data_IF_912196847550
#
_entry.id   IF_912196847550
#
_cell.length_a   1.000
_cell.length_b   1.000
_cell.length_c   1.000
_cell.angle_alpha   90.00
_cell.angle_beta   90.00
_cell.angle_gamma   90.00
#
_symmetry.space_group_name_H-M   'P 1'
#
loop_
_entity.id
_entity.type
_entity.pdbx_description
1 polymer ?
#
# COMPACT_ATOMS: atom_id res chain seq x y z
N UNK A 1 13.18 -16.57 -1.33
CA UNK A 1 12.16 -16.53 -0.54
C UNK A 1 13.02 -15.79 0.84
N UNK A 2 14.04 -16.76 1.64
CA UNK A 2 14.57 -16.56 2.77
C UNK A 2 15.40 -15.29 2.77
N UNK A 3 15.84 -14.46 1.63
CA UNK A 3 16.31 -13.45 1.32
C UNK A 3 15.63 -12.18 2.09
N UNK A 4 13.80 -12.11 1.38
CA UNK A 4 13.18 -11.22 1.78
C UNK A 4 12.47 -11.38 3.51
N UNK A 5 13.03 -12.78 3.77
CA UNK A 5 12.25 -12.98 5.01
C UNK A 5 13.37 -11.85 6.43
N UNK A 6 14.47 -12.56 5.56
CA UNK A 6 15.74 -11.73 6.25
C UNK A 6 15.77 -10.18 6.74
N UNK A 7 15.59 -9.45 5.25
CA UNK A 7 15.73 -8.24 5.00
C UNK A 7 14.26 -7.73 6.10
N UNK A 8 13.10 -8.33 6.24
CA UNK A 8 12.08 -8.08 6.35
C UNK A 8 12.15 -7.74 8.12
N UNK A 9 12.75 -9.31 8.71
CA UNK A 9 13.29 -8.59 9.83
C UNK A 9 14.13 -7.79 10.57
N UNK A 10 15.36 -7.74 9.93
CA UNK A 10 16.25 -6.11 9.24
C UNK A 10 15.29 -5.23 9.34
N UNK A 11 14.17 -4.84 8.53
CA UNK A 11 13.55 -3.63 8.61
C UNK A 11 12.90 -3.26 9.64
N UNK A 12 12.21 -4.54 10.25
CA UNK A 12 11.32 -4.40 11.39
C UNK A 12 12.07 -3.80 12.47
N UNK A 13 13.32 -4.53 12.77
CA UNK A 13 13.75 -4.34 13.72
C UNK A 13 14.40 -2.42 13.52
N UNK A 14 14.49 -2.12 12.31
CA UNK A 14 14.90 -0.91 12.30
C UNK A 14 13.53 0.16 12.68
N UNK A 15 12.54 -0.17 11.95
CA UNK A 15 11.33 0.22 12.61
C UNK A 15 10.67 0.61 14.00
N UNK A 16 11.06 -0.52 14.43
CA UNK A 16 10.80 -0.59 16.23
C UNK A 16 11.44 0.44 16.81
N UNK A 17 12.85 0.47 16.58
CA UNK A 17 14.06 1.26 16.74
C UNK A 17 13.41 2.79 17.18
N UNK A 18 13.52 3.29 15.32
CA UNK A 18 13.01 4.71 14.83
C UNK A 18 11.83 5.07 14.98
N UNK A 19 10.50 4.16 15.30
CA UNK A 19 9.22 4.79 15.80
C UNK A 19 8.93 3.77 17.21
N UNK A 20 9.56 3.73 18.10
CA UNK A 20 9.36 2.80 19.14
C UNK A 20 8.50 2.03 19.28
N UNK A 21 7.63 1.66 18.32
CA UNK A 21 6.54 0.60 18.59
C UNK A 21 6.60 -0.11 19.22
N UNK A 22 7.78 -0.65 19.84
CA UNK A 22 7.69 -2.21 20.88
C UNK A 22 7.62 -1.21 22.48
N UNK A 23 7.37 -0.50 22.01
CA UNK A 23 7.32 0.50 24.28
C UNK A 23 5.71 1.19 23.61
N UNK A 24 5.31 1.40 22.69
CA UNK A 24 4.32 1.89 22.49
C UNK A 24 2.56 1.45 23.54
N UNK A 25 2.12 2.07 24.05
CA UNK A 25 1.15 1.65 24.35
C UNK A 25 -0.15 2.06 23.78
N UNK A 26 0.00 2.67 23.19
CA UNK A 26 -1.15 3.42 22.22
C UNK A 26 -0.67 4.30 20.96
N UNK A 27 -1.57 4.77 20.24
CA UNK A 27 -1.10 4.77 18.70
C UNK A 27 -0.45 5.81 18.72
N UNK A 28 -0.88 6.78 19.57
CA UNK A 28 -0.67 8.04 19.67
C UNK A 28 0.92 8.43 19.88
N UNK A 29 1.97 7.19 20.66
CA UNK A 29 2.63 6.98 21.30
C UNK A 29 3.52 6.94 19.60
N UNK A 30 3.42 6.11 18.76
CA UNK A 30 4.28 6.05 17.43
C UNK A 30 3.54 7.23 16.23
N UNK A 31 2.75 7.70 16.74
CA UNK A 31 2.27 9.15 15.83
C UNK A 31 3.20 9.92 16.08
N UNK A 32 3.05 10.42 17.63
CA UNK A 32 4.35 11.31 17.74
C UNK A 32 5.52 10.99 17.44
N UNK A 33 6.27 10.20 17.13
CA UNK A 33 7.74 9.91 16.70
C UNK A 33 7.30 10.11 15.37
N UNK A 34 6.31 9.91 14.35
CA UNK A 34 6.40 10.46 12.95
C UNK A 34 6.36 12.27 12.66
N UNK A 35 8.38 11.82 12.30
CA UNK A 35 8.85 13.17 11.73
C UNK A 35 9.56 13.64 10.23
N UNK A 36 9.49 14.29 9.84
CA UNK A 36 10.58 14.39 8.33
C UNK A 36 11.77 13.67 8.16
N UNK A 37 12.70 14.08 9.20
CA UNK A 37 13.47 13.10 9.28
C UNK A 37 13.84 12.07 9.84
N UNK A 38 12.59 11.17 10.20
CA UNK A 38 12.15 9.46 10.54
C UNK A 38 12.17 8.95 9.59
N UNK A 39 11.24 9.92 8.56
CA UNK A 39 10.23 9.03 7.01
C UNK A 39 11.78 8.99 6.09
N UNK A 40 12.47 10.31 6.16
CA UNK A 40 13.67 10.17 5.37
C UNK A 40 14.91 8.87 5.57
N UNK A 41 14.53 9.18 6.76
CA UNK A 41 15.79 7.73 7.29
C UNK A 41 15.21 6.38 7.01
N UNK A 42 13.84 6.09 6.91
CA UNK A 42 13.44 4.90 7.51
C UNK A 42 13.44 4.44 5.34
N UNK A 43 13.28 5.73 4.89
CA UNK A 43 12.89 5.40 3.43
C UNK A 43 14.29 5.21 2.72
N UNK A 44 16.04 5.92 3.50
CA UNK A 44 17.11 5.63 3.00
C UNK A 44 17.72 4.31 3.90
N UNK A 45 16.79 3.73 4.73
CA UNK A 45 17.18 2.46 5.02
C UNK A 45 16.73 1.20 4.18
N UNK A 46 15.49 1.46 3.63
CA UNK A 46 14.74 0.81 2.89
C UNK A 46 15.16 0.37 1.48
N UNK A 47 15.64 1.49 0.53
CA UNK A 47 16.57 1.63 -0.61
C UNK A 47 17.84 0.65 -0.13
N UNK A 48 18.21 0.39 1.22
CA UNK A 48 19.58 0.01 1.11
C UNK A 48 19.20 -1.46 1.47
N UNK A 49 18.25 -1.94 1.60
CA UNK A 49 17.95 -3.11 2.08
C UNK A 49 17.79 -4.02 0.87
N UNK A 50 17.30 -2.77 -0.10
CA UNK A 50 16.07 -3.57 -1.50
C UNK A 50 16.62 -2.42 -2.57
N UNK A 51 18.17 -2.02 -3.00
CA UNK A 51 18.71 -1.47 -4.29
C UNK A 51 17.81 -2.45 -5.05
N UNK A 52 17.44 -1.91 -6.53
CA UNK A 52 17.46 -1.47 -7.80
C UNK A 52 18.38 -2.71 -8.15
N UNK A 53 17.75 -3.71 -8.62
CA UNK A 53 19.19 -5.10 -8.93
C UNK A 53 18.12 -6.16 -9.64
N UNK A 54 18.38 -6.81 -10.80
CA UNK A 54 17.98 -7.84 -11.90
C UNK A 54 18.09 -9.18 -10.94
N UNK A 55 18.44 -9.78 -9.86
CA UNK A 55 18.16 -10.35 -9.32
C UNK A 55 16.87 -10.93 -8.85
N UNK A 56 15.75 -10.34 -9.17
CA UNK A 56 14.55 -10.26 -8.45
C UNK A 56 14.32 -11.92 -8.43
N UNK A 57 14.33 -12.50 -9.11
CA UNK A 57 13.74 -13.87 -9.81
C UNK A 57 14.59 -15.04 -8.68
N UNK A 58 16.02 -14.81 -8.59
CA UNK A 58 17.13 -15.73 -7.26
C UNK A 58 16.40 -15.65 -6.07
N UNK A 59 16.19 -14.12 -5.39
CA UNK A 59 15.52 -13.80 -4.20
C UNK A 59 14.34 -14.39 -4.25
N UNK A 60 13.28 -14.47 -4.81
CA UNK A 60 12.35 -15.31 -4.82
C UNK A 60 12.00 -16.60 -4.88
N UNK A 61 12.88 -17.15 -5.75
CA UNK A 61 13.13 -19.02 -6.02
C UNK A 61 13.04 -19.43 -4.28
N UNK A 62 12.12 -19.98 -4.10
CA UNK A 62 11.75 -21.01 -3.12
C UNK A 62 11.94 -22.49 -3.36
N UNK A 63 12.69 -22.87 -1.88
CA UNK A 63 12.78 -23.95 -2.58
C UNK A 63 12.13 -25.19 -1.61
N UNK A 64 11.20 -24.34 -0.41
CA UNK A 64 10.52 -24.77 -0.02
C UNK A 64 9.05 -25.08 -0.32
N UNK A 65 8.30 -26.20 -0.38
CA UNK A 65 7.57 -27.38 -0.92
C UNK A 65 6.25 -26.05 0.21
N UNK A 66 6.02 -25.75 1.10
CA UNK A 66 5.40 -24.82 1.60
C UNK A 66 4.00 -24.43 0.39
N UNK A 67 2.81 -24.37 1.11
CA UNK A 67 1.87 -23.63 -0.17
C UNK A 67 2.08 -22.59 0.00
N UNK A 68 1.77 -21.62 -0.89
CA UNK A 68 2.07 -20.03 -0.89
C UNK A 68 0.84 -19.38 -1.75
N UNK A 69 0.50 -18.15 -0.95
CA UNK A 69 -0.53 -17.70 -1.80
C UNK A 69 0.00 -16.18 -1.67
N UNK A 70 -0.32 -15.32 -2.87
CA UNK A 70 -0.08 -13.79 -3.41
C UNK A 70 -1.45 -13.62 -2.94
N UNK A 71 -1.53 -12.27 -2.54
CA UNK A 71 -2.11 -11.47 -2.18
C UNK A 71 -1.70 -10.22 -3.69
N UNK A 72 -3.05 -10.45 -4.07
CA UNK A 72 -3.47 -9.65 -5.30
C UNK A 72 -3.87 -8.55 -5.01
N UNK A 73 -4.09 -7.61 -4.03
CA UNK A 73 -5.28 -6.61 -3.66
C UNK A 73 -4.26 -5.25 -3.85
N UNK A 74 -5.39 -3.78 -3.71
CA UNK A 74 -4.87 -2.97 -3.27
C UNK A 74 -4.32 -3.04 -1.77
N UNK A 75 -3.29 -2.06 -1.39
CA UNK A 75 -2.31 -2.65 -0.65
C UNK A 75 -3.41 -1.92 0.84
N UNK A 76 -4.50 -2.00 1.43
CA UNK A 76 -4.93 -1.14 2.74
C UNK A 76 -4.79 -1.50 3.57
N UNK A 77 -4.28 -1.00 4.79
CA UNK A 77 -3.40 -1.41 5.79
C UNK A 77 -4.64 -1.42 6.59
N UNK A 78 -6.03 -0.97 6.28
CA UNK A 78 -7.04 -1.36 7.54
C UNK A 78 -7.76 -2.53 7.05
N UNK A 79 -7.57 -3.01 5.97
CA UNK A 79 -8.49 -4.19 5.22
C UNK A 79 -7.28 -5.73 5.36
N UNK A 80 -5.99 -5.47 5.35
CA UNK A 80 -5.14 -6.33 5.00
C UNK A 80 -5.20 -7.87 6.05
N UNK A 81 -5.41 -7.20 7.45
CA UNK A 81 -5.06 -8.03 8.49
C UNK A 81 -6.35 -9.03 8.27
N UNK A 82 -7.80 -8.79 8.06
CA UNK A 82 -8.92 -9.49 7.97
C UNK A 82 -8.85 -10.63 6.64
N UNK A 83 -8.00 -9.80 5.25
CA UNK A 83 -7.57 -10.97 4.49
C UNK A 83 -6.36 -11.91 5.24
N UNK A 84 -5.57 -11.54 5.68
CA UNK A 84 -3.85 -12.13 6.03
C UNK A 84 -5.06 -13.52 6.69
N UNK A 85 -5.85 -13.00 8.23
CA UNK A 85 -6.31 -13.94 8.34
C UNK A 85 -7.37 -14.91 8.03
N UNK A 86 -7.85 -14.65 6.99
CA UNK A 86 -8.51 -16.20 6.11
C UNK A 86 -7.97 -16.32 5.53
N UNK A 87 -6.68 -15.78 4.65
CA UNK A 87 -5.48 -16.68 3.93
C UNK A 87 -4.62 -18.20 4.56
N UNK A 88 -4.77 -17.46 5.90
CA UNK A 88 -3.74 -18.07 6.72
C UNK A 88 -4.25 -19.43 7.04
N UNK A 89 -5.66 -19.68 6.81
CA UNK A 89 -6.43 -21.12 6.98
C UNK A 89 -6.13 -21.77 5.65
N UNK A 90 -5.71 -21.36 4.88
CA UNK A 90 -5.60 -22.53 3.19
C UNK A 90 -4.22 -22.09 3.04
N UNK A 91 -3.42 -20.93 4.03
CA UNK A 91 -1.92 -21.10 3.25
C UNK A 91 -1.32 -21.52 4.51
N UNK A 92 0.76 -21.94 3.94
CA UNK A 92 1.68 -21.83 5.22
C UNK A 92 2.01 -20.78 4.99
N UNK A 93 2.34 -20.36 3.78
CA UNK A 93 2.96 -18.56 3.67
C UNK A 93 1.77 -17.73 2.77
N UNK A 94 2.10 -16.30 3.17
CA UNK A 94 1.21 -15.81 2.22
C UNK A 94 2.19 -14.32 1.78
N UNK A 95 2.11 -14.37 0.92
CA UNK A 95 3.43 -12.97 0.03
C UNK A 95 2.63 -12.20 -0.26
N UNK A 96 2.90 -10.63 0.46
CA UNK A 96 1.96 -9.20 0.44
C UNK A 96 3.48 -8.48 -0.40
N UNK A 97 2.75 -7.92 -0.99
CA UNK A 97 4.17 -6.77 -1.19
C UNK A 97 4.25 -5.50 -0.42
N UNK A 98 5.62 -4.92 -0.44
CA UNK A 98 5.90 -3.70 0.33
C UNK A 98 5.12 -2.48 0.55
N UNK A 99 4.40 -1.75 1.59
CA UNK A 99 3.55 -0.62 1.00
C UNK A 99 4.56 0.11 0.89
N UNK A 100 5.93 0.70 1.36
CA UNK A 100 6.53 1.58 0.76
C UNK A 100 7.36 1.64 -0.72
N UNK A 101 7.25 2.47 -1.30
CA UNK A 101 7.85 2.68 -2.85
C UNK A 101 9.40 2.93 -2.81
N UNK A 102 10.14 1.96 -3.26
CA UNK A 102 11.43 1.97 -3.68
C UNK A 102 11.85 3.45 -3.72
N UNK A 103 12.44 4.40 -3.23
CA UNK A 103 12.89 5.55 -3.51
C UNK A 103 14.05 5.81 -4.52
N UNK A 104 14.26 4.83 -5.06
CA UNK A 104 15.34 4.64 -5.88
C UNK A 104 14.38 4.83 -7.63
N UNK A 105 13.24 4.56 -7.87
CA UNK A 105 12.59 4.97 -8.79
C UNK A 105 12.33 6.30 -9.10
N UNK A 106 11.83 6.72 -7.61
CA UNK A 106 11.16 8.19 -7.91
C UNK A 106 12.44 9.30 -8.12
N UNK A 107 11.54 10.32 -9.21
CA UNK A 107 12.59 11.47 -9.66
C UNK A 107 13.22 12.09 -8.64
N UNK A 108 14.31 12.52 -8.46
CA UNK A 108 14.65 13.43 -7.46
C UNK A 108 14.38 14.88 -6.81
N UNK A 109 13.31 15.21 -7.49
CA UNK A 109 12.50 16.46 -7.44
C UNK A 109 11.26 16.17 -6.23
N UNK A 110 10.85 14.70 -6.32
CA UNK A 110 10.26 14.31 -5.79
C UNK A 110 10.66 13.12 -4.62
N UNK A 111 11.76 13.01 -4.56
CA UNK A 111 12.36 11.50 -3.80
C UNK A 111 12.13 11.63 -2.22
N UNK A 112 11.65 10.78 -1.36
CA UNK A 112 10.82 10.46 -0.33
C UNK A 112 12.24 11.01 1.18
N UNK A 113 13.51 10.41 0.19
CA UNK A 113 14.77 10.66 1.32
C UNK A 113 14.67 12.33 0.76
N UNK A 114 14.75 13.04 0.24
CA UNK A 114 14.98 14.49 -0.25
C UNK A 114 13.55 15.00 0.24
N UNK A 115 12.84 14.72 0.09
CA UNK A 115 10.87 15.72 0.51
C UNK A 115 10.20 15.13 1.10
N UNK A 116 10.45 14.13 2.27
CA UNK A 116 9.69 13.10 3.17
C UNK A 116 8.02 14.10 3.21
N UNK A 117 8.38 15.72 2.89
CA UNK A 117 6.20 16.47 3.41
C UNK A 117 5.95 15.56 2.35
N UNK A 118 5.92 15.64 1.06
CA UNK A 118 4.95 14.76 -0.12
C UNK A 118 4.83 13.20 0.23
N UNK A 119 5.07 13.00 1.02
CA UNK A 119 5.00 11.36 1.26
C UNK A 119 4.35 10.86 2.71
N UNK A 120 3.79 11.84 3.24
CA UNK A 120 3.46 11.84 4.78
C UNK A 120 2.47 10.61 4.59
N UNK A 121 1.46 11.23 3.81
CA UNK A 121 0.38 10.37 3.84
C UNK A 121 0.89 8.51 3.77
N UNK A 122 1.21 8.46 2.10
CA UNK A 122 1.68 7.01 1.88
C UNK A 122 2.49 6.34 3.31
N UNK A 123 3.51 7.51 3.76
CA UNK A 123 4.18 6.76 4.84
C UNK A 123 3.72 6.28 6.24
N UNK A 124 2.06 6.61 6.55
CA UNK A 124 1.29 6.68 7.69
C UNK A 124 1.03 5.63 7.50
N UNK A 125 0.23 5.34 6.26
CA UNK A 125 -0.46 4.53 5.82
C UNK A 125 0.63 2.88 6.13
N UNK A 126 1.58 3.09 5.21
CA UNK A 126 2.29 2.04 5.37
C UNK A 126 2.99 2.27 6.92
N UNK A 127 3.09 2.52 7.72
CA UNK A 127 3.62 2.35 8.99
C UNK A 127 3.13 2.15 9.67
N UNK A 128 1.35 1.97 9.44
CA UNK A 128 0.36 1.64 9.81
C UNK A 128 0.10 0.01 9.67
N UNK A 129 0.35 -0.14 8.33
CA UNK A 129 0.55 -1.44 7.15
C UNK A 129 1.67 -2.65 8.37
N UNK A 130 2.71 -2.13 8.84
CA UNK A 130 3.89 -2.68 8.87
C UNK A 130 3.56 -2.94 10.44
N UNK A 131 3.38 -2.29 11.36
CA UNK A 131 2.75 -2.42 12.59
C UNK A 131 1.61 -3.34 12.76
N UNK A 132 0.77 -3.60 12.44
CA UNK A 132 -0.13 -4.65 12.26
C UNK A 132 0.06 -5.73 11.56
N UNK A 133 0.80 -5.55 10.90
CA UNK A 133 1.56 -7.07 10.36
C UNK A 133 2.89 -7.90 10.95
N UNK A 134 3.36 -7.50 11.75
CA UNK A 134 4.43 -7.13 12.72
C UNK A 134 5.15 -8.49 13.00
N UNK A 135 3.35 -9.41 13.78
CA UNK A 135 3.33 -10.49 14.35
C UNK A 135 3.32 -11.57 13.31
N UNK A 136 2.43 -11.58 12.08
CA UNK A 136 2.46 -12.44 11.08
C UNK A 136 4.02 -12.65 9.90
N UNK A 137 4.41 -11.14 9.88
CA UNK A 137 6.16 -11.65 9.30
C UNK A 137 6.78 -11.74 9.87
N UNK A 138 6.58 -11.80 11.51
CA UNK A 138 7.74 -12.28 12.16
C UNK A 138 7.57 -13.94 12.68
N UNK A 139 6.59 -14.85 12.60
CA UNK A 139 6.32 -15.58 12.54
C UNK A 139 6.30 -16.32 11.30
N UNK A 140 6.80 -15.61 9.79
CA UNK A 140 7.12 -16.33 8.85
C UNK A 140 5.84 -16.60 7.85
N UNK A 141 4.84 -16.06 8.73
CA UNK A 141 3.31 -16.31 7.77
C UNK A 141 3.01 -15.63 6.84
N UNK A 142 3.69 -14.32 6.98
CA UNK A 142 3.41 -12.97 6.00
C UNK A 142 5.01 -13.13 5.16
N UNK A 143 5.26 -12.83 4.46
CA UNK A 143 6.56 -12.72 3.62
C UNK A 143 6.42 -11.08 2.86
N UNK A 144 6.78 -9.92 3.24
CA UNK A 144 6.88 -9.18 2.34
C UNK A 144 7.79 -8.96 1.31
N UNK A 145 7.20 -8.69 0.24
CA UNK A 145 8.53 -8.89 -0.99
C UNK A 145 8.39 -7.41 -2.00
N UNK A 146 9.68 -7.18 -2.08
CA UNK A 146 9.07 -5.56 -2.94
C UNK A 146 8.27 -6.15 -4.59
N UNK A 147 7.44 -5.11 -4.89
CA UNK A 147 7.01 -5.10 -6.02
C UNK A 147 8.34 -5.37 -7.46
N UNK A 148 7.92 -6.44 -8.05
CA UNK A 148 8.84 -6.27 -9.36
C UNK A 148 9.31 -4.81 -10.13
N UNK A 149 8.05 -4.17 -10.41
CA UNK A 149 8.04 -2.41 -11.01
C UNK A 149 8.97 -1.91 -9.83
N UNK A 150 9.22 -1.62 -9.01
CA UNK A 150 9.74 -1.16 -7.90
C UNK A 150 11.41 -1.69 -7.73
N UNK A 151 11.81 -2.44 -8.29
CA UNK A 151 13.13 -3.31 -8.39
C UNK A 151 13.64 -3.43 -9.28
N UNK A 152 13.20 -4.01 -10.44
CA UNK A 152 13.74 -4.10 -12.27
C UNK A 152 12.71 -3.75 -12.85
N UNK A 153 13.84 -2.54 -13.84
CA UNK A 153 13.31 -1.87 -14.91
C UNK A 153 13.09 -2.49 -15.92
N UNK A 154 13.80 -3.52 -16.17
CA UNK A 154 13.55 -4.52 -17.67
C UNK A 154 12.33 -5.13 -17.27
N UNK A 155 12.15 -5.99 -16.28
CA UNK A 155 10.98 -6.90 -15.65
C UNK A 155 9.59 -5.31 -16.06
N UNK A 156 9.69 -4.81 -15.50
CA UNK A 156 8.87 -3.38 -15.79
C UNK A 156 8.24 -3.19 -17.16
N UNK A 157 9.52 -2.97 -17.86
CA UNK A 157 8.94 -2.74 -19.29
C UNK A 157 8.47 -3.91 -19.94
N UNK A 158 8.68 -5.00 -19.71
CA UNK A 158 8.35 -6.53 -20.54
C UNK A 158 6.57 -6.40 -19.97
N UNK A 159 6.47 -6.14 -18.51
CA UNK A 159 5.36 -6.60 -18.07
C UNK A 159 4.36 -5.23 -18.82
N UNK A 160 4.42 -4.36 -19.27
CA UNK A 160 4.15 -3.06 -19.61
C UNK A 160 3.40 -3.00 -20.86
N UNK A 161 4.51 -3.82 -21.15
CA UNK A 161 4.31 -4.28 -23.39
C UNK A 161 3.20 -5.80 -23.02
N UNK A 162 3.35 -6.59 -22.68
CA UNK A 162 2.31 -8.02 -22.59
C UNK A 162 1.12 -7.18 -21.98
N UNK A 163 0.86 -6.20 -20.54
CA UNK A 163 -0.30 -6.03 -20.42
C UNK A 163 -1.27 -4.99 -21.87
N UNK A 164 -0.40 -4.28 -22.30
CA UNK A 164 -1.33 -3.32 -23.30
C UNK A 164 -1.56 -4.10 -24.21
N UNK A 165 -0.94 -5.44 -25.06
CA UNK A 165 -1.15 -6.37 -25.81
C UNK A 165 -2.86 -6.61 -25.09
N UNK A 166 -2.94 -7.53 -23.62
CA UNK A 166 -3.93 -7.84 -23.59
C UNK A 166 -5.29 -7.14 -23.58
N UNK A 167 -4.86 -5.70 -23.02
CA UNK A 167 -5.75 -5.22 -22.73
C UNK A 167 -6.63 -4.66 -24.15
N UNK A 168 -5.55 -3.99 -24.94
CA UNK A 168 -6.21 -3.86 -26.44
C UNK A 168 -6.98 -4.87 -26.89
N UNK A 169 -6.95 -5.72 -26.31
CA UNK A 169 -8.00 -6.91 -26.80
C UNK A 169 -9.37 -7.55 -26.25
N UNK A 170 -9.37 -6.98 -25.00
CA UNK A 170 -10.62 -7.82 -24.28
C UNK A 170 -11.70 -6.62 -23.39
N UNK A 171 -11.77 -5.26 -23.68
CA UNK A 171 -12.75 -4.61 -22.97
C UNK A 171 -13.80 -4.03 -24.02
N UNK A 172 -14.46 -3.94 -23.73
CA UNK A 172 -15.91 -2.90 -23.95
C UNK A 172 -15.54 -1.82 -23.38
N UNK A 173 -15.81 -0.68 -23.76
CA UNK A 173 -15.22 0.60 -23.01
C UNK A 173 -16.28 0.96 -21.98
N UNK A 174 -17.65 0.60 -21.97
CA UNK A 174 -18.61 0.96 -20.85
C UNK A 174 -18.29 0.00 -19.85
N UNK A 175 -18.55 -1.52 -19.39
CA UNK A 175 -18.06 -2.22 -18.98
C UNK A 175 -17.16 -1.50 -17.68
N UNK A 176 -15.62 -1.46 -18.09
CA UNK A 176 -14.59 -1.40 -17.44
C UNK A 176 -14.95 0.50 -16.82
N UNK A 177 -15.46 0.79 -17.53
CA UNK A 177 -15.64 2.39 -16.86
C UNK A 177 -16.53 2.16 -15.80
N UNK A 178 -17.51 1.60 -15.66
CA UNK A 178 -18.32 0.72 -14.32
C UNK A 178 -17.66 0.27 -13.32
N UNK A 179 -17.27 -0.38 -13.64
CA UNK A 179 -16.25 -1.15 -12.38
C UNK A 179 -15.19 -0.17 -11.94
N UNK A 180 -14.76 0.25 -12.79
CA UNK A 180 -12.92 1.13 -12.44
C UNK A 180 -13.80 2.27 -11.55
N UNK A 181 -14.63 2.80 -11.57
CA UNK A 181 -15.45 3.81 -11.18
C UNK A 181 -15.52 3.84 -9.74
N UNK A 182 -16.31 2.68 -9.73
CA UNK A 182 -16.98 2.39 -8.24
C UNK A 182 -16.01 2.00 -6.97
N UNK A 183 -14.67 1.39 -7.35
CA UNK A 183 -13.58 0.70 -6.40
C UNK A 183 -12.72 2.33 -6.86
N UNK A 184 -12.86 3.29 -7.52
CA UNK A 184 -11.72 4.54 -7.51
C UNK A 184 -12.84 5.27 -7.04
N UNK A 185 -13.95 5.31 -6.51
CA UNK A 185 -14.96 6.19 -5.74
C UNK A 185 -14.89 5.96 -3.97
N UNK A 186 -14.61 4.09 -3.71
CA UNK A 186 -14.19 3.56 -2.32
C UNK A 186 -13.12 4.21 -2.40
N UNK A 187 -12.62 3.76 -3.18
CA UNK A 187 -10.37 4.19 -2.77
C UNK A 187 -10.46 5.96 -2.21
N UNK A 188 -11.27 6.77 -3.23
CA UNK A 188 -11.14 8.33 -3.18
C UNK A 188 -11.99 8.72 -1.97
N UNK A 189 -13.19 8.06 -1.21
CA UNK A 189 -14.00 7.97 0.18
C UNK A 189 -13.23 7.39 1.50
N UNK A 190 -12.57 6.40 1.23
CA UNK A 190 -11.68 5.90 2.43
C UNK A 190 -10.20 6.86 2.16
N UNK A 191 -9.61 7.86 1.23
CA UNK A 191 -8.66 8.65 1.82
C UNK A 191 -9.36 9.93 2.23
N UNK A 192 -10.66 10.94 1.85
CA UNK A 192 -11.55 11.41 2.05
C UNK A 192 -11.39 11.76 3.90
N UNK A 193 -12.14 10.30 4.11
CA UNK A 193 -12.64 10.08 5.29
C UNK A 193 -11.19 10.05 6.32
N UNK A 194 -10.14 9.97 6.10
CA UNK A 194 -8.97 10.48 6.89
C UNK A 194 -8.68 11.99 7.35
N UNK A 195 -8.96 12.71 6.10
CA UNK A 195 -9.31 13.82 6.14
C UNK A 195 -10.56 15.12 6.83
N UNK A 196 -11.35 14.12 6.79
CA UNK A 196 -12.60 14.89 7.43
C UNK A 196 -13.11 13.90 8.66
N UNK A 197 -12.36 13.09 9.38
CA UNK A 197 -12.40 12.29 10.56
C UNK A 197 -12.89 13.03 11.94
N UNK A 198 -14.22 12.51 11.89
CA UNK A 198 -14.60 12.96 13.45
C UNK A 198 -15.51 14.72 12.83
N UNK A 199 -15.59 14.85 11.65
CA UNK A 199 -16.29 15.89 10.88
C UNK A 199 -17.74 15.45 10.89
N UNK A 200 -18.81 16.76 10.78
CA UNK A 200 -20.64 16.06 10.17
C UNK A 200 -20.54 15.83 9.05
N UNK A 201 -21.34 14.69 8.48
CA UNK A 201 -21.90 15.12 7.18
C UNK A 201 -21.90 16.15 5.92
N UNK A 202 -22.73 17.19 6.93
CA UNK A 202 -22.88 18.49 6.29
C UNK A 202 -21.69 19.28 6.01
N UNK A 203 -20.26 18.98 6.57
CA UNK A 203 -19.19 19.64 6.72
C UNK A 203 -18.42 19.20 5.42
N UNK A 204 -18.67 17.79 5.23
CA UNK A 204 -17.77 16.81 4.09
C UNK A 204 -18.38 17.26 2.95
N UNK A 205 -20.04 17.26 2.95
CA UNK A 205 -20.67 18.06 1.83
C UNK A 205 -20.12 19.31 1.26
N UNK A 206 -19.74 20.00 2.05
CA UNK A 206 -19.95 21.81 1.77
C UNK A 206 -18.44 21.33 1.25
N UNK A 207 -17.34 20.80 1.97
CA UNK A 207 -16.13 20.28 1.39
C UNK A 207 -16.13 19.92 0.06
N UNK A 208 -16.47 18.71 -0.20
CA UNK A 208 -17.12 18.33 -1.57
C UNK A 208 -17.63 19.29 -2.37
N UNK A 209 -18.18 20.32 -1.93
CA UNK A 209 -19.07 21.38 -3.11
C UNK A 209 -17.92 22.26 -3.30
N UNK A 210 -17.16 22.52 -2.43
CA UNK A 210 -15.97 23.36 -2.66
C UNK A 210 -14.86 22.81 -3.64
N UNK A 211 -15.04 22.02 -3.66
CA UNK A 211 -13.58 21.13 -4.68
C UNK A 211 -13.90 21.73 -6.02
N UNK A 212 -12.37 21.97 -6.65
CA UNK A 212 -12.10 22.38 -8.17
C UNK A 212 -12.33 21.46 -8.94
N UNK A 213 -11.69 20.35 -8.38
CA UNK A 213 -11.99 19.26 -9.04
C UNK A 213 -11.32 18.00 -8.35
N UNK A 214 -12.00 17.02 -8.42
CA UNK A 214 -13.73 16.86 -9.64
C UNK A 214 -14.75 17.78 -8.77
N UNK A 215 -15.20 18.21 -9.65
CA UNK A 215 -16.44 19.07 -9.32
C UNK A 215 -17.56 18.29 -9.14
N UNK A 216 -18.41 18.08 -7.72
CA UNK A 216 -19.15 17.71 -6.93
C UNK A 216 -20.83 18.17 -7.77
N UNK A 217 -22.07 17.56 -8.44
CA UNK A 217 -23.28 17.95 -8.49
C UNK A 217 -23.93 17.58 -6.43
N UNK A 218 -25.01 18.84 -6.54
CA UNK A 218 -25.42 18.86 -5.32
C UNK A 218 -25.70 17.11 -4.19
N UNK A 219 -26.65 16.44 -5.10
CA UNK A 219 -26.90 15.33 -4.97
C UNK A 219 -25.56 13.89 -4.83
N UNK A 220 -24.86 14.70 -6.04
CA UNK A 220 -23.36 13.47 -5.96
C UNK A 220 -22.59 14.14 -4.33
N UNK A 221 -22.50 15.13 -4.27
CA UNK A 221 -21.80 15.53 -2.98
C UNK A 221 -22.53 14.82 -1.83
N UNK A 222 -23.85 14.61 -1.80
CA UNK A 222 -24.71 14.33 -0.29
C UNK A 222 -24.30 12.74 -0.80
N UNK A 223 -24.80 12.34 -1.62
CA UNK A 223 -24.50 10.39 -2.13
C UNK A 223 -22.74 10.51 -1.04
N UNK A 224 -21.87 11.15 -2.13
CA UNK A 224 -20.22 10.66 -1.41
C UNK A 224 -20.20 11.04 -0.39
N UNK A 225 -20.64 12.24 0.44
CA UNK A 225 -20.49 12.08 1.26
C UNK A 225 -20.87 11.63 2.94
N UNK A 226 -22.27 10.71 2.19
CA UNK A 226 -22.49 9.30 3.17
C UNK A 226 -21.33 8.47 2.92
N UNK A 227 -20.82 8.24 2.04
CA UNK A 227 -19.50 7.45 1.73
C UNK A 227 -18.66 7.54 2.41
N UNK A 228 -18.09 8.31 2.16
CA UNK A 228 -17.12 8.88 3.32
C UNK A 228 -16.96 8.70 4.43
N UNK A 229 -18.61 8.92 4.99
CA UNK A 229 -18.77 8.88 6.85
C UNK A 229 -18.33 7.21 6.93
N UNK A 230 -19.46 6.53 6.18
CA UNK A 230 -19.14 5.14 6.11
C UNK A 230 -17.97 4.86 6.27
N UNK A 231 -17.11 4.98 5.85
CA UNK A 231 -15.30 4.86 6.09
C UNK A 231 -14.76 5.19 7.36
N UNK A 232 -15.37 6.21 8.18
CA UNK A 232 -15.12 6.96 9.33
C UNK A 232 -14.13 5.53 10.39
N UNK A 233 -14.56 4.80 10.68
CA UNK A 233 -14.46 3.27 10.87
C UNK A 233 -13.19 2.48 10.70
N UNK A 234 -13.05 2.93 9.71
CA UNK A 234 -11.83 2.31 8.86
C UNK A 234 -10.56 3.55 8.63
N UNK A 235 -10.73 4.60 9.36
CA UNK A 235 -9.55 5.48 9.22
C UNK A 235 -8.57 4.99 10.51
N UNK A 236 -7.22 5.02 9.90
CA UNK A 236 -5.78 4.80 10.53
C UNK A 236 -5.62 5.97 11.76
N UNK A 237 -5.27 5.24 12.98
CA UNK A 237 -5.07 5.55 13.86
C UNK A 237 -4.08 6.43 14.30
N UNK A 238 -3.01 6.15 13.38
CA UNK A 238 -1.59 6.94 13.35
C UNK A 238 -1.91 7.94 12.97
N UNK A 239 -2.80 8.88 12.56
CA UNK A 239 -3.20 10.23 11.82
C UNK A 239 -3.74 11.55 13.20
N UNK A 240 -3.53 10.27 13.70
CA UNK A 240 -4.49 11.66 15.50
C UNK A 240 -2.64 11.40 16.01
N UNK A 241 -2.51 13.03 16.32
CA UNK A 241 -2.12 13.64 17.16
C UNK A 241 -0.48 13.70 16.61
N UNK A 242 -0.38 13.86 15.42
CA UNK A 242 0.63 13.72 14.43
C UNK A 242 1.26 15.24 15.01
N UNK A 243 2.82 15.26 15.09
CA UNK A 243 3.69 16.12 14.90
C UNK A 243 3.80 16.79 13.83
N UNK A 244 3.65 16.33 12.63
CA UNK A 244 3.52 17.24 11.12
C UNK A 244 1.90 17.80 10.85
N UNK A 245 2.22 18.60 10.21
CA UNK A 245 1.00 19.31 9.52
C UNK A 245 0.69 18.10 8.29
N UNK A 246 -0.69 17.71 8.29
CA UNK A 246 -1.15 16.80 7.86
C UNK A 246 -1.91 17.21 6.23
N UNK A 247 -2.13 18.56 5.95
CA UNK A 247 -2.52 19.88 5.48
C UNK A 247 -1.61 20.18 4.33
N UNK A 248 -0.34 19.58 3.75
CA UNK A 248 0.47 20.14 2.50
C UNK A 248 0.12 19.38 1.75
N UNK A 249 0.61 19.58 0.21
CA UNK A 249 0.50 18.79 -0.86
C UNK A 249 1.18 17.35 -0.66
N UNK A 250 0.58 16.33 -1.38
CA UNK A 250 0.82 15.13 -0.74
C UNK A 250 0.75 14.49 -1.77
N UNK A 251 2.13 13.75 -2.50
CA UNK A 251 2.13 12.15 -3.66
C UNK A 251 1.13 11.24 -3.11
N UNK A 252 0.13 11.05 -4.01
CA UNK A 252 -1.08 9.78 -3.64
C UNK A 252 -0.35 8.71 -4.76
N UNK A 253 -0.21 7.54 -4.21
CA UNK A 253 0.04 5.99 -4.84
C UNK A 253 -0.61 5.31 -4.41
N UNK A 254 -1.63 4.65 -5.61
CA UNK A 254 -2.06 3.48 -4.87
C UNK A 254 -0.72 2.45 -5.37
N UNK A 255 -1.01 1.18 -3.97
CA UNK A 255 -0.05 0.05 -3.88
C UNK A 255 -0.43 -1.14 -4.33
N UNK A 256 0.01 -1.73 -5.09
CA UNK A 256 -0.20 -3.48 -5.20
C UNK A 256 0.62 -4.18 -5.64
N UNK A 257 0.34 -5.34 -6.30
CA UNK A 257 1.09 -6.26 -7.00
C UNK A 257 1.69 -5.85 -8.56
N UNK A 258 1.03 -5.19 -8.89
CA UNK A 258 1.04 -4.56 -10.45
C UNK A 258 0.09 -4.69 -11.40
N UNK A 259 0.19 -5.24 -12.72
CA UNK A 259 -0.18 -5.76 -13.64
C UNK A 259 -0.70 -7.11 -13.22
N UNK A 260 -1.54 -8.14 -14.17
CA UNK A 260 -1.58 -9.44 -13.85
C UNK A 260 -0.13 -10.10 -14.24
N UNK A 261 0.38 -9.45 -15.25
CA UNK A 261 1.50 -10.02 -16.00
C UNK A 261 2.68 -10.04 -15.18
N UNK A 262 3.27 -8.80 -14.28
CA UNK A 262 3.65 -9.35 -13.12
C UNK A 262 3.46 -9.96 -11.79
N UNK A 263 2.75 -10.61 -11.38
CA UNK A 263 1.43 -11.19 -10.58
C UNK A 263 1.88 -12.63 -11.19
N UNK A 264 1.52 -12.97 -11.91
CA UNK A 264 1.47 -13.89 -12.57
C UNK A 264 2.60 -14.70 -12.47
N UNK A 265 3.49 -13.74 -12.78
CA UNK A 265 5.81 -13.66 -12.32
C UNK A 265 5.81 -14.03 -11.38
N UNK A 266 5.41 -13.49 -10.46
CA UNK A 266 6.13 -13.47 -9.00
C UNK A 266 5.02 -15.32 -8.50
N UNK A 267 3.77 -15.15 -9.00
CA UNK A 267 3.23 -16.84 -8.99
C UNK A 267 4.16 -17.61 -9.25
N UNK A 268 4.41 -17.55 -10.61
CA UNK A 268 5.66 -18.83 -11.47
C UNK A 268 6.57 -18.98 -10.26
N UNK A 269 7.30 -17.99 -9.92
CA UNK A 269 8.74 -18.03 -9.45
C UNK A 269 8.60 -18.92 -7.97
N UNK A 270 7.78 -18.38 -7.35
CA UNK A 270 7.46 -18.92 -5.65
C UNK A 270 6.13 -20.09 -5.49
N UNK A 271 5.98 -20.45 -7.18
CA UNK A 271 5.25 -22.04 -7.51
C UNK A 271 3.43 -21.34 -6.22
N UNK A 272 3.21 -20.34 -6.41
CA UNK A 272 2.30 -20.05 -5.45
C UNK A 272 0.49 -19.99 -6.06
N UNK A 273 -0.20 -19.28 -5.42
CA UNK A 273 -1.69 -19.65 -5.91
C UNK A 273 -2.13 -18.01 -5.65
N UNK A 274 -2.59 -17.10 -6.88
CA UNK A 274 -3.28 -15.84 -6.49
C UNK A 274 -4.27 -15.66 -5.76
N UNK A 275 -4.44 -15.20 -5.00
CA UNK A 275 -5.84 -14.52 -4.74
C UNK A 275 -6.44 -12.75 -4.72
N UNK A 276 -7.58 -12.48 -4.97
CA UNK A 276 -8.09 -11.14 -5.03
C UNK A 276 -9.16 -11.22 -4.60
N UNK A 277 -9.60 -9.84 -3.91
CA UNK A 277 -10.77 -9.57 -3.18
C UNK A 277 -11.26 -8.99 -4.23
N UNK A 278 -10.59 -7.96 -4.83
CA UNK A 278 -10.94 -7.11 -5.86
C UNK A 278 -11.55 -7.47 -7.24
N UNK A 279 -12.56 -6.87 -7.88
CA UNK A 279 -13.32 -7.08 -8.89
C UNK A 279 -12.81 -6.80 -9.70
N UNK A 280 -11.72 -5.85 -10.24
CA UNK A 280 -10.87 -5.00 -11.20
C UNK A 280 -9.98 -5.88 -11.57
N UNK A 281 -9.31 -7.11 -10.90
CA UNK A 281 -8.45 -7.73 -10.78
C UNK A 281 -8.40 -9.09 -11.12
#
# INVERSE_FOLDING_TARGET
>A
MQFYQQKNIEFYDFLNENFKINKAHRWTDISQQITKARISATYKFFSKLFPLNNEYAKHLKSESNSFKSIHYNTLNPNKIINEIVRYSLYSDEIIVFHPLQNPSITNQRFSPIKNPQYWLQNFIDSLYFYVVLQKWVRSGIVKLIVNPYDYDFELRTKFDIEAKKRVDSFLSEKEYNEIVMEEASNFMAEMLAQSYKGESIDKIKQGLLNMENPKFGKKEADDFAQLIFSKFKLCNPLYDKMNVPYKQSSIMTMRGGGNLESILYVAELVKGNLYTTDKTN
#
